data_IF_273032313458
#
_entry.id   IF_273032313458
#
_cell.length_a   1.000
_cell.length_b   1.000
_cell.length_c   1.000
_cell.angle_alpha   90.00
_cell.angle_beta   90.00
_cell.angle_gamma   90.00
#
_symmetry.space_group_name_H-M   'P 1'
#
loop_
_entity.id
_entity.type
_entity.pdbx_description
1 polymer ?
#
# COMPACT_ATOMS: atom_id res chain seq x y z
N UNK A 1 -25.13 35.51 27.47
CA UNK A 1 -24.39 34.86 28.46
C UNK A 1 -23.96 33.39 28.51
N UNK A 2 -24.78 32.53 28.02
CA UNK A 2 -25.11 31.22 27.50
C UNK A 2 -23.63 31.18 26.64
N UNK A 3 -23.31 31.43 25.79
CA UNK A 3 -21.66 31.41 24.89
C UNK A 3 -20.78 31.36 25.23
N UNK A 4 -20.48 31.76 26.50
CA UNK A 4 -19.07 32.00 27.03
C UNK A 4 -18.48 30.67 27.50
N UNK A 5 -19.42 29.75 27.45
CA UNK A 5 -18.96 28.55 28.63
C UNK A 5 -19.12 27.50 28.20
N UNK A 6 -18.62 27.60 26.22
CA UNK A 6 -18.50 26.31 25.12
C UNK A 6 -17.65 26.14 24.50
N UNK A 7 -16.71 25.14 24.32
CA UNK A 7 -15.40 25.05 23.97
C UNK A 7 -15.75 25.41 22.65
N UNK A 8 -14.43 26.05 22.31
CA UNK A 8 -14.36 25.74 20.68
C UNK A 8 -12.93 25.09 20.52
N UNK A 9 -13.30 23.93 19.84
CA UNK A 9 -12.53 22.65 19.41
C UNK A 9 -12.02 22.73 18.09
N UNK A 10 -10.23 23.04 18.92
CA UNK A 10 -8.83 22.32 17.52
C UNK A 10 -8.53 21.24 17.22
N UNK A 11 -9.25 20.95 16.05
CA UNK A 11 -8.98 19.81 16.19
C UNK A 11 -7.43 19.69 14.97
N UNK A 12 -6.57 18.52 15.40
CA UNK A 12 -5.33 18.17 14.88
C UNK A 12 -5.24 16.79 14.17
N UNK A 13 -4.99 16.47 12.72
CA UNK A 13 -4.89 15.07 12.83
C UNK A 13 -3.47 15.16 11.95
N UNK A 14 -2.26 13.62 12.18
CA UNK A 14 -1.79 13.39 11.11
C UNK A 14 -1.31 11.79 10.78
N UNK A 15 -1.06 11.52 9.75
CA UNK A 15 -0.78 10.01 9.65
C UNK A 15 0.38 9.40 9.68
N UNK A 16 0.29 8.45 10.06
CA UNK A 16 1.79 7.78 10.46
C UNK A 16 2.88 7.58 9.67
N UNK A 17 3.32 7.95 8.78
CA UNK A 17 3.67 8.30 7.33
C UNK A 17 5.14 9.23 8.10
N UNK A 18 5.31 9.89 9.27
CA UNK A 18 6.28 10.77 9.63
C UNK A 18 6.46 10.64 10.70
N UNK A 19 7.51 9.43 10.47
CA UNK A 19 7.69 8.68 11.94
C UNK A 19 8.95 9.54 12.87
N UNK A 20 7.93 9.82 13.75
CA UNK A 20 9.38 10.13 15.33
C UNK A 20 8.21 9.67 16.76
N UNK A 21 8.79 9.07 17.17
CA UNK A 21 8.06 8.83 19.01
C UNK A 21 8.04 10.06 19.67
N UNK A 22 7.93 11.25 19.30
CA UNK A 22 7.70 12.83 19.64
C UNK A 22 6.87 13.27 19.20
N UNK A 23 5.90 14.35 19.16
CA UNK A 23 4.82 15.10 18.83
C UNK A 23 5.00 15.54 17.58
N UNK A 24 4.93 14.82 16.38
CA UNK A 24 5.46 15.82 15.29
C UNK A 24 5.67 17.22 14.61
N UNK A 25 6.72 17.67 14.86
CA UNK A 25 6.91 18.99 14.21
C UNK A 25 5.43 19.87 13.43
N UNK A 26 4.83 18.77 13.13
CA UNK A 26 3.55 19.11 12.30
C UNK A 26 2.54 19.39 12.93
N UNK A 27 2.18 18.45 13.79
CA UNK A 27 1.19 18.88 14.71
C UNK A 27 1.46 19.75 15.79
N UNK A 28 2.65 20.54 16.06
CA UNK A 28 3.05 21.94 17.01
C UNK A 28 2.49 22.93 16.02
N UNK A 29 3.02 22.69 14.88
CA UNK A 29 3.02 23.65 13.74
C UNK A 29 1.43 23.69 13.76
N UNK A 30 0.45 22.61 13.36
CA UNK A 30 -1.26 22.88 13.28
C UNK A 30 -2.04 23.56 14.70
N UNK A 31 -0.94 23.05 15.75
CA UNK A 31 -1.53 23.45 17.26
C UNK A 31 -1.41 25.00 17.18
N UNK A 32 0.00 25.30 16.86
CA UNK A 32 0.31 26.83 16.51
C UNK A 32 -0.59 28.19 15.73
N UNK A 33 -0.64 27.35 14.48
CA UNK A 33 -1.62 28.05 13.31
C UNK A 33 -2.87 28.01 14.21
N UNK A 34 -4.01 27.53 14.52
CA UNK A 34 -5.40 26.99 15.26
C UNK A 34 -5.20 27.54 16.39
N UNK A 35 -4.42 27.53 17.13
CA UNK A 35 -4.24 28.88 18.64
C UNK A 35 -4.62 30.01 17.94
N UNK A 36 -3.53 30.72 16.94
CA UNK A 36 -3.05 32.00 16.53
C UNK A 36 -4.54 32.14 15.80
N UNK A 37 -5.15 31.64 15.15
CA UNK A 37 -6.40 32.17 14.31
C UNK A 37 -7.33 31.89 15.14
N UNK A 38 -7.27 31.16 16.07
CA UNK A 38 -8.63 31.50 17.27
C UNK A 38 -8.28 32.49 18.30
N UNK A 39 -6.97 32.64 18.55
CA UNK A 39 -7.14 34.02 19.51
C UNK A 39 -7.42 35.20 18.42
N UNK A 40 -6.55 35.33 17.09
CA UNK A 40 -7.40 36.79 16.10
C UNK A 40 -8.37 36.99 16.28
N UNK A 41 -9.04 35.96 15.86
CA UNK A 41 -10.77 35.99 15.65
C UNK A 41 -11.38 36.37 17.13
N UNK A 42 -11.49 36.17 17.95
CA UNK A 42 -11.68 36.33 19.45
C UNK A 42 -12.32 35.46 19.90
N UNK A 43 -12.21 34.04 19.45
CA UNK A 43 -12.65 32.39 20.15
C UNK A 43 -11.86 32.18 21.12
N UNK A 44 -12.76 32.21 22.46
CA UNK A 44 -12.72 31.50 23.94
C UNK A 44 -12.68 30.48 24.09
N UNK A 45 -11.97 30.00 25.59
CA UNK A 45 -12.10 28.82 25.83
C UNK A 45 -11.75 26.97 24.90
N UNK A 46 -10.32 27.57 24.29
CA UNK A 46 -10.11 26.51 23.13
C UNK A 46 -9.51 25.26 24.27
N UNK A 47 -9.47 24.31 23.02
CA UNK A 47 -9.23 22.70 23.60
C UNK A 47 -9.07 21.83 22.22
N UNK A 48 -7.83 21.49 22.95
CA UNK A 48 -7.32 20.92 21.73
C UNK A 48 -7.86 19.66 21.53
N UNK A 49 -8.17 18.96 20.35
CA UNK A 49 -8.17 17.44 20.13
C UNK A 49 -7.26 17.00 19.06
N UNK A 50 -6.41 15.80 19.47
CA UNK A 50 -5.22 15.21 18.99
C UNK A 50 -5.23 14.07 18.09
N UNK A 51 -5.16 13.61 17.09
CA UNK A 51 -5.39 12.42 16.47
C UNK A 51 -4.05 12.29 15.90
N UNK A 52 -2.66 12.25 16.49
CA UNK A 52 -1.09 11.56 16.04
C UNK A 52 -0.93 9.94 15.27
N UNK A 53 -0.34 10.03 14.15
CA UNK A 53 -0.28 8.86 13.47
C UNK A 53 -1.92 7.70 13.23
N UNK A 54 -2.81 8.84 13.26
CA UNK A 54 -3.97 7.91 12.77
C UNK A 54 -4.28 8.91 10.95
N UNK A 55 -4.13 7.41 10.53
CA UNK A 55 -4.82 7.85 8.83
C UNK A 55 -6.57 8.18 8.65
N UNK A 56 -6.52 9.57 7.81
CA UNK A 56 -8.23 10.22 7.60
C UNK A 56 -9.23 8.67 6.54
N UNK A 57 -8.14 7.57 7.21
CA UNK A 57 -9.51 6.43 6.02
C UNK A 57 -9.85 5.61 7.06
N UNK A 58 -9.56 5.61 8.39
CA UNK A 58 -9.80 4.61 9.47
C UNK A 58 -10.63 5.29 10.32
N UNK A 59 -11.29 4.63 11.02
CA UNK A 59 -12.83 5.01 12.05
C UNK A 59 -12.10 4.93 13.28
N UNK A 60 -10.89 5.00 13.45
CA UNK A 60 -10.53 4.67 15.05
C UNK A 60 -9.31 6.07 15.27
N UNK A 61 -9.61 6.81 15.20
CA UNK A 61 -9.80 8.24 15.62
C UNK A 61 -9.73 8.60 17.28
N UNK A 62 -9.60 8.37 17.83
CA UNK A 62 -10.14 8.49 19.32
C UNK A 62 -10.31 9.77 19.99
N UNK A 63 -9.19 11.32 19.49
CA UNK A 63 -9.68 12.07 20.02
C UNK A 63 -10.82 12.54 18.88
N UNK A 64 -11.15 12.42 17.79
CA UNK A 64 -12.65 12.91 17.00
C UNK A 64 -13.56 12.06 17.54
N UNK A 65 -13.53 10.89 18.20
CA UNK A 65 -14.17 10.18 18.02
C UNK A 65 -15.15 10.97 19.86
N UNK A 66 -14.19 11.68 20.67
CA UNK A 66 -14.23 12.23 21.67
C UNK A 66 -14.46 13.30 21.39
N UNK A 67 -14.09 14.55 20.33
CA UNK A 67 -15.02 15.32 19.68
C UNK A 67 -16.36 15.43 19.15
N UNK A 68 -16.76 14.41 18.74
CA UNK A 68 -17.94 14.05 18.36
C UNK A 68 -18.69 14.01 19.58
N UNK A 69 -18.79 13.42 20.86
CA UNK A 69 -19.43 12.73 21.91
C UNK A 69 -19.84 14.55 22.37
N UNK A 70 -18.44 15.03 22.79
CA UNK A 70 -18.30 16.22 23.43
C UNK A 70 -19.37 17.43 22.56
N UNK A 71 -19.75 17.18 21.29
CA UNK A 71 -20.47 18.19 20.19
C UNK A 71 -22.10 17.48 20.56
N UNK A 72 -22.12 16.41 20.54
CA UNK A 72 -23.44 15.43 21.15
C UNK A 72 -23.90 15.88 22.77
N UNK A 73 -22.82 16.02 23.18
CA UNK A 73 -23.47 16.73 24.70
C UNK A 73 -23.43 18.18 24.83
N UNK A 74 -23.28 18.77 23.70
CA UNK A 74 -23.78 20.28 23.44
C UNK A 74 -22.41 21.26 24.54
N UNK A 75 -21.47 20.75 24.48
CA UNK A 75 -20.28 21.25 25.01
C UNK A 75 -19.32 22.01 24.35
N UNK A 76 -19.23 21.89 22.90
CA UNK A 76 -18.68 22.37 21.77
C UNK A 76 -19.65 23.38 20.90
N UNK A 77 -19.02 24.51 21.15
CA UNK A 77 -19.89 25.49 20.15
C UNK A 77 -19.29 26.01 18.33
N UNK A 78 -17.80 25.77 18.51
CA UNK A 78 -16.69 25.74 17.42
C UNK A 78 -16.08 25.00 16.91
N UNK A 79 -15.74 24.13 15.83
CA UNK A 79 -14.81 23.35 15.55
C UNK A 79 -13.80 23.69 14.32
N UNK A 80 -12.68 24.03 14.67
CA UNK A 80 -11.48 24.81 13.81
C UNK A 80 -10.45 23.83 13.50
N UNK A 81 -10.50 23.31 12.02
CA UNK A 81 -9.45 22.59 11.56
C UNK A 81 -8.09 23.37 10.81
N UNK A 82 -7.40 22.76 10.69
CA UNK A 82 -6.21 23.59 9.24
C UNK A 82 -7.03 23.23 8.00
N UNK A 83 -7.48 22.36 7.23
CA UNK A 83 -7.74 22.28 6.15
C UNK A 83 -9.23 20.97 6.61
N UNK A 84 -10.11 20.94 5.57
CA UNK A 84 -11.35 20.16 5.28
C UNK A 84 -10.54 18.03 5.69
N UNK A 85 -9.62 17.94 5.00
CA UNK A 85 -8.76 16.83 5.01
C UNK A 85 -8.68 16.34 6.03
N UNK A 86 -8.72 17.25 7.61
CA UNK A 86 -8.46 17.09 8.69
C UNK A 86 -9.75 16.00 9.47
N UNK A 87 -11.41 16.51 8.87
CA UNK A 87 -12.22 15.81 9.43
C UNK A 87 -12.46 14.31 8.67
N UNK A 88 -12.06 14.20 7.14
CA UNK A 88 -11.70 12.87 6.35
C UNK A 88 -11.11 13.11 4.97
N UNK A 89 -10.68 11.80 4.68
CA UNK A 89 -10.48 11.89 3.05
C UNK A 89 -11.46 11.09 2.44
N UNK A 90 -12.86 10.64 3.08
CA UNK A 90 -13.86 10.42 2.10
C UNK A 90 -14.71 11.68 2.00
N UNK A 91 -15.01 11.88 1.15
CA UNK A 91 -15.55 13.37 0.50
C UNK A 91 -17.38 13.02 1.45
N UNK A 92 -17.74 11.94 1.18
CA UNK A 92 -18.84 11.70 2.02
C UNK A 92 -18.96 11.79 3.06
N UNK A 93 -18.03 10.84 3.69
CA UNK A 93 -18.40 11.44 5.00
C UNK A 93 -17.88 12.59 5.89
N UNK A 94 -16.79 13.66 5.37
CA UNK A 94 -17.08 14.85 5.27
C UNK A 94 -17.95 15.83 5.31
N UNK A 95 -18.86 15.97 4.10
CA UNK A 95 -19.62 16.15 3.73
C UNK A 95 -20.57 15.94 4.61
N UNK A 96 -20.91 14.67 4.81
CA UNK A 96 -21.78 13.99 6.35
C UNK A 96 -21.90 15.26 7.61
N UNK A 97 -20.68 14.87 7.92
CA UNK A 97 -20.00 15.85 9.30
C UNK A 97 -20.38 17.64 8.72
N UNK A 98 -20.23 18.01 7.81
CA UNK A 98 -20.08 19.42 7.53
C UNK A 98 -21.94 19.94 7.22
N UNK A 99 -22.54 19.26 6.92
CA UNK A 99 -23.73 19.82 5.81
C UNK A 99 -24.89 19.12 6.67
N UNK A 100 -24.57 17.69 7.56
CA UNK A 100 -25.34 17.74 8.47
C UNK A 100 -25.55 17.52 10.00
N UNK A 101 -23.97 16.66 10.31
CA UNK A 101 -23.79 16.41 11.74
C UNK A 101 -23.69 18.01 12.68
N UNK A 102 -22.67 18.78 12.37
CA UNK A 102 -22.25 19.84 12.46
C UNK A 102 -23.51 21.14 13.18
N UNK A 103 -24.42 21.22 11.81
CA UNK A 103 -25.57 22.26 11.61
C UNK A 103 -26.81 21.99 12.89
N UNK A 104 -27.42 20.34 13.09
CA UNK A 104 -27.98 19.26 13.69
C UNK A 104 -27.66 19.95 15.26
N UNK A 105 -26.50 20.23 15.72
CA UNK A 105 -25.82 20.03 16.68
C UNK A 105 -25.32 21.82 17.31
N UNK A 106 -25.56 22.69 15.84
CA UNK A 106 -26.07 23.78 16.11
C UNK A 106 -23.89 24.17 16.20
N UNK A 107 -22.92 23.46 15.18
CA UNK A 107 -21.88 23.60 15.21
C UNK A 107 -20.62 24.65 14.58
N UNK A 108 -20.46 25.71 14.33
CA UNK A 108 -19.58 26.69 13.47
C UNK A 108 -18.66 25.96 13.10
N UNK A 109 -18.37 24.88 11.81
CA UNK A 109 -16.99 24.69 11.72
C UNK A 109 -16.20 25.50 10.41
N UNK A 110 -14.71 25.48 10.99
CA UNK A 110 -14.29 26.58 10.31
C UNK A 110 -12.88 25.60 9.69
N UNK A 111 -12.38 25.79 8.77
CA UNK A 111 -11.24 24.97 7.49
C UNK A 111 -10.25 26.18 7.38
N UNK A 112 -9.44 26.40 8.09
CA UNK A 112 -8.69 27.82 7.89
C UNK A 112 -7.65 28.08 6.35
N UNK A 113 -7.29 26.67 5.77
CA UNK A 113 -6.71 26.73 4.16
C UNK A 113 -7.37 26.76 3.44
N UNK A 114 -8.63 26.40 3.71
CA UNK A 114 -9.61 26.17 2.85
C UNK A 114 -10.69 27.46 2.73
N UNK A 115 -10.01 28.49 3.63
CA UNK A 115 -11.35 30.09 3.79
C UNK A 115 -12.29 29.09 3.94
N UNK A 116 -12.84 28.43 4.71
CA UNK A 116 -14.29 27.94 5.13
C UNK A 116 -15.20 28.06 6.09
N UNK A 117 -16.02 28.55 6.19
CA UNK A 117 -16.56 28.95 7.06
C UNK A 117 -18.27 29.10 6.99
N UNK A 118 -18.59 27.71 8.08
CA UNK A 118 -20.27 27.43 8.01
C UNK A 118 -20.89 28.55 8.17
N UNK A 119 -20.67 29.70 8.88
CA UNK A 119 -22.03 30.71 9.18
C UNK A 119 -21.47 31.53 7.70
N UNK A 120 -20.94 31.27 6.80
CA UNK A 120 -20.32 32.53 5.69
C UNK A 120 -21.39 31.76 4.47
N UNK A 121 -22.79 32.05 4.42
CA UNK A 121 -23.58 31.37 3.75
C UNK A 121 -23.17 31.38 1.95
N UNK A 122 -22.33 32.02 1.48
CA UNK A 122 -22.06 31.90 0.28
C UNK A 122 -20.72 30.82 0.03
N UNK A 123 -20.69 30.75 1.46
CA UNK A 123 -19.16 29.41 1.19
C UNK A 123 -19.92 28.16 0.97
N UNK A 124 -21.23 28.25 1.79
CA UNK A 124 -22.30 26.82 2.36
C UNK A 124 -22.63 25.90 0.44
N UNK A 125 -22.61 26.67 -0.65
CA UNK A 125 -22.96 26.72 -1.91
C UNK A 125 -22.15 25.85 -2.43
N UNK A 126 -20.75 26.20 -2.49
CA UNK A 126 -19.76 25.62 -2.97
C UNK A 126 -18.98 24.76 -2.53
N UNK A 127 -19.24 24.14 -1.38
CA UNK A 127 -18.59 23.28 -0.19
C UNK A 127 -18.69 22.29 -1.00
N UNK A 128 -19.70 21.32 -1.58
CA UNK A 128 -19.99 20.24 -2.51
C UNK A 128 -19.28 19.95 -3.64
N UNK A 129 -19.13 21.39 -4.48
CA UNK A 129 -18.87 20.99 -5.75
C UNK A 129 -16.92 21.51 -5.92
N UNK A 130 -16.27 21.93 -4.29
CA UNK A 130 -15.21 21.60 -4.47
C UNK A 130 -14.64 20.52 -3.57
N UNK A 131 -15.65 19.40 -2.73
CA UNK A 131 -15.57 18.24 -2.32
C UNK A 131 -15.26 17.12 -3.78
N UNK A 132 -16.23 17.54 -4.53
CA UNK A 132 -16.44 16.92 -5.60
C UNK A 132 -15.11 16.85 -7.04
N UNK A 133 -14.47 18.20 -6.69
CA UNK A 133 -12.79 18.67 -7.48
C UNK A 133 -11.99 17.94 -7.38
N UNK A 134 -11.94 17.81 -5.52
CA UNK A 134 -10.94 17.02 -5.15
C UNK A 134 -11.08 15.55 -5.10
N UNK A 135 -12.40 14.67 -4.84
CA UNK A 135 -12.01 13.53 -5.42
C UNK A 135 -11.54 13.52 -6.97
N UNK A 136 -12.19 14.07 -7.95
CA UNK A 136 -11.66 14.27 -9.52
C UNK A 136 -9.79 14.22 -9.36
N UNK A 137 -9.81 15.25 -8.51
CA UNK A 137 -8.14 15.60 -8.65
C UNK A 137 -7.52 14.36 -8.00
N UNK A 138 -8.12 14.15 -7.40
CA UNK A 138 -7.32 12.52 -6.08
C UNK A 138 -7.28 11.26 -7.18
N UNK A 139 -8.40 11.18 -8.12
CA UNK A 139 -8.50 10.20 -9.03
C UNK A 139 -8.04 10.41 -10.41
N UNK A 140 -8.13 11.68 -10.63
CA UNK A 140 -6.81 12.46 -11.97
C UNK A 140 -5.39 11.56 -11.63
N UNK A 141 -5.03 12.40 -10.50
CA UNK A 141 -3.36 12.08 -9.83
C UNK A 141 -3.63 10.37 -9.30
N UNK A 142 -3.94 9.30 -9.17
CA UNK A 142 -4.07 8.03 -9.20
C UNK A 142 -4.09 7.37 -10.54
N UNK A 143 -5.04 7.66 -11.35
CA UNK A 143 -4.83 7.17 -12.91
C UNK A 143 -3.53 7.46 -13.17
N UNK A 144 -3.31 9.05 -13.65
CA UNK A 144 -1.40 9.04 -13.67
C UNK A 144 -0.38 8.51 -13.45
N UNK A 145 -0.67 8.23 -11.98
CA UNK A 145 0.76 7.60 -11.06
C UNK A 145 0.05 6.15 -11.58
N UNK A 146 -0.39 5.22 -11.64
CA UNK A 146 -0.80 4.06 -12.12
C UNK A 146 -0.17 3.68 -13.45
N UNK A 147 -0.40 5.04 -14.90
CA UNK A 147 -0.28 5.10 -16.13
C UNK A 147 1.27 4.77 -15.90
N UNK A 148 1.96 5.57 -14.86
CA UNK A 148 3.64 5.95 -15.36
C UNK A 148 4.39 4.67 -14.82
N UNK A 149 3.56 3.66 -13.60
CA UNK A 149 3.68 2.69 -13.44
C UNK A 149 3.96 1.67 -13.96
N UNK A 150 2.41 1.73 -14.94
CA UNK A 150 2.41 0.46 -16.15
C UNK A 150 3.58 0.61 -17.01
N UNK A 151 3.86 1.62 -17.56
CA UNK A 151 4.80 2.18 -18.51
C UNK A 151 6.16 1.85 -17.95
N UNK A 152 6.75 2.02 -16.66
CA UNK A 152 7.79 1.65 -16.24
C UNK A 152 8.16 0.20 -16.42
N UNK A 153 7.27 -0.35 -15.58
CA UNK A 153 6.53 -1.98 -15.82
C UNK A 153 6.82 -2.59 -17.28
N UNK A 154 6.46 -1.98 -18.16
CA UNK A 154 6.53 -2.14 -19.66
C UNK A 154 8.15 -2.50 -20.38
N UNK A 155 8.30 -1.45 -19.64
CA UNK A 155 9.97 -1.10 -19.77
C UNK A 155 10.78 -1.82 -19.17
N UNK A 156 10.21 -3.29 -18.25
CA UNK A 156 11.03 -4.28 -17.91
C UNK A 156 11.49 -3.54 -16.28
N UNK A 157 11.60 -2.47 -16.05
CA UNK A 157 11.87 -1.99 -15.01
C UNK A 157 11.23 -2.51 -13.49
N UNK A 158 12.17 -3.10 -12.52
CA UNK A 158 11.24 -3.43 -10.86
C UNK A 158 11.05 -2.40 -10.25
N UNK A 159 10.04 -2.34 -9.96
CA UNK A 159 9.41 -1.38 -8.86
C UNK A 159 8.83 -1.54 -8.04
N UNK A 160 8.93 -3.10 -6.98
CA UNK A 160 8.58 -3.30 -6.19
C UNK A 160 9.83 -2.55 -5.05
N UNK A 161 9.36 -2.11 -3.58
CA UNK A 161 10.28 -1.50 -2.48
C UNK A 161 11.22 -2.64 -2.64
N UNK A 162 11.18 -4.29 -2.19
CA UNK A 162 11.86 -4.85 -1.75
C UNK A 162 12.53 -5.76 -2.97
N UNK A 163 13.47 -6.06 -3.08
CA UNK A 163 13.77 -7.43 -3.89
C UNK A 163 13.58 -8.79 -4.11
N UNK A 164 12.98 -9.83 -4.87
CA UNK A 164 12.74 -11.29 -4.16
C UNK A 164 13.93 -11.59 -3.68
N UNK A 165 13.70 -12.80 -2.91
CA UNK A 165 14.62 -13.38 -2.38
C UNK A 165 15.60 -14.15 -3.68
N UNK A 166 17.16 -14.19 -3.50
CA UNK A 166 17.86 -14.40 -4.19
C UNK A 166 18.11 -13.35 -5.29
N UNK A 167 17.69 -12.08 -5.32
CA UNK A 167 18.29 -10.92 -6.27
C UNK A 167 18.43 -9.81 -4.74
N UNK A 168 18.87 -9.00 -5.27
CA UNK A 168 19.28 -7.63 -4.65
C UNK A 168 18.97 -6.51 -5.75
N UNK A 169 18.37 -5.28 -5.76
CA UNK A 169 18.91 -4.14 -5.87
C UNK A 169 19.86 -3.81 -6.71
N UNK A 170 20.33 -3.64 -7.88
CA UNK A 170 21.07 -2.83 -8.51
C UNK A 170 21.36 -1.48 -7.41
N UNK A 171 22.71 -1.32 -6.79
CA UNK A 171 23.14 -0.04 -6.21
C UNK A 171 23.29 0.98 -7.58
N UNK A 172 23.80 0.70 -8.82
CA UNK A 172 23.67 1.96 -9.75
C UNK A 172 22.13 2.15 -10.47
N UNK A 173 21.31 1.31 -10.40
CA UNK A 173 19.60 1.31 -10.94
C UNK A 173 18.89 0.79 -10.05
N UNK A 174 18.44 1.32 -8.87
CA UNK A 174 17.37 0.50 -8.16
C UNK A 174 15.92 -0.17 -8.74
N UNK A 175 15.94 -0.09 -10.33
CA UNK A 175 14.98 -0.56 -10.81
C UNK A 175 15.58 -1.48 -11.54
N UNK A 176 16.79 -2.08 -11.35
CA UNK A 176 17.52 -3.10 -12.24
C UNK A 176 17.56 -4.88 -10.88
N UNK A 177 17.27 -5.55 -11.28
CA UNK A 177 17.72 -6.79 -10.35
C UNK A 177 18.75 -7.63 -10.82
N UNK A 178 19.68 -7.66 -9.52
CA UNK A 178 21.09 -8.46 -9.80
C UNK A 178 21.39 -9.67 -9.01
N UNK A 179 21.37 -10.86 -8.93
CA UNK A 179 21.86 -12.28 -8.18
C UNK A 179 22.74 -11.73 -6.82
N UNK A 180 22.01 -12.12 -6.17
CA UNK A 180 22.92 -11.89 -4.31
C UNK A 180 22.91 -13.36 -4.42
N UNK A 181 24.73 -13.26 -4.30
CA UNK A 181 25.45 -14.21 -4.27
C UNK A 181 25.37 -15.32 -2.71
N UNK A 182 24.58 -14.14 -2.00
CA UNK A 182 24.24 -15.35 -0.52
C UNK A 182 23.17 -15.98 -0.64
N UNK A 183 21.86 -15.25 -1.22
CA UNK A 183 20.77 -15.86 -1.20
C UNK A 183 20.44 -16.99 -2.34
N UNK A 184 20.97 -16.68 -3.56
CA UNK A 184 20.63 -17.20 -4.94
C UNK A 184 21.21 -18.86 -4.95
N UNK A 185 22.09 -19.49 -3.90
CA UNK A 185 22.05 -20.73 -4.03
C UNK A 185 20.75 -21.83 -3.28
N UNK A 186 20.37 -20.69 -2.74
CA UNK A 186 19.16 -21.22 -1.58
C UNK A 186 18.11 -21.84 -2.55
N UNK A 187 17.81 -20.67 -3.69
CA UNK A 187 16.69 -20.74 -4.84
C UNK A 187 17.21 -21.75 -5.58
N UNK A 188 18.51 -21.83 -6.00
CA UNK A 188 18.75 -23.05 -7.06
C UNK A 188 18.57 -24.49 -6.35
N UNK A 189 19.31 -24.26 -4.87
CA UNK A 189 18.70 -26.02 -4.38
C UNK A 189 17.19 -25.64 -3.81
N UNK A 190 16.67 -24.86 -3.76
CA UNK A 190 14.80 -25.28 -3.54
C UNK A 190 14.26 -25.97 -4.90
N UNK A 191 15.03 -25.25 -6.40
CA UNK A 191 14.58 -25.83 -7.18
C UNK A 191 14.92 -27.44 -7.71
N UNK A 192 16.47 -27.31 -7.46
CA UNK A 192 16.86 -29.02 -7.58
C UNK A 192 16.00 -30.00 -6.94
N UNK A 193 15.68 -29.74 -5.65
CA UNK A 193 14.57 -30.46 -4.55
C UNK A 193 13.36 -30.67 -5.24
N UNK A 194 12.79 -29.78 -6.06
CA UNK A 194 11.88 -29.80 -6.48
C UNK A 194 11.77 -30.87 -7.84
N UNK A 195 12.70 -30.66 -8.81
CA UNK A 195 13.38 -31.42 -9.53
C UNK A 195 13.91 -32.91 -9.23
N UNK A 196 14.24 -33.45 -7.92
CA UNK A 196 14.18 -34.39 -7.45
C UNK A 196 12.79 -34.93 -7.06
N UNK A 197 11.52 -34.36 -7.32
CA UNK A 197 10.51 -34.65 -7.22
C UNK A 197 10.00 -34.46 -5.51
N UNK A 198 10.53 -33.96 -4.74
CA UNK A 198 9.70 -33.09 -3.27
C UNK A 198 8.58 -32.81 -3.53
N UNK A 199 7.97 -33.06 -2.52
CA UNK A 199 6.50 -31.98 -2.70
C UNK A 199 7.32 -31.10 -1.63
N UNK A 200 6.02 -29.73 -1.18
CA UNK A 200 6.28 -28.35 -0.80
C UNK A 200 6.73 -28.75 0.67
N UNK A 201 6.06 -29.74 1.71
CA UNK A 201 6.27 -29.79 2.99
C UNK A 201 7.76 -30.40 3.05
N UNK A 202 7.76 -31.51 2.34
CA UNK A 202 9.28 -32.20 2.42
C UNK A 202 10.89 -31.42 1.91
N UNK A 203 10.53 -30.00 1.17
CA UNK A 203 11.04 -29.28 0.60
C UNK A 203 11.56 -28.81 1.94
N UNK A 204 10.08 -28.09 2.62
CA UNK A 204 10.42 -27.22 3.65
C UNK A 204 11.16 -27.90 5.04
N UNK A 205 10.85 -29.24 5.27
CA UNK A 205 11.78 -29.92 6.69
C UNK A 205 12.77 -30.41 6.11
N UNK A 206 13.55 -30.33 4.93
CA UNK A 206 14.95 -30.50 4.69
C UNK A 206 15.59 -29.51 4.63
N UNK A 207 14.99 -28.20 4.33
CA UNK A 207 15.66 -26.84 4.95
C UNK A 207 15.77 -26.34 5.53
N UNK A 208 14.59 -27.37 6.74
CA UNK A 208 14.70 -27.31 8.58
C UNK A 208 16.11 -27.91 9.14
N UNK A 209 15.70 -29.39 8.58
CA UNK A 209 16.64 -30.44 9.26
C UNK A 209 18.40 -29.75 8.82
N UNK A 210 18.86 -29.20 7.43
CA UNK A 210 20.13 -28.62 7.37
C UNK A 210 20.33 -27.31 7.99
N UNK A 211 19.08 -26.66 8.70
CA UNK A 211 19.71 -25.43 9.54
C UNK A 211 19.54 -24.18 8.31
N UNK A 212 18.89 -24.19 6.79
CA UNK A 212 19.03 -22.85 6.50
C UNK A 212 17.89 -21.98 6.78
N UNK A 213 18.84 -20.48 6.70
CA UNK A 213 17.47 -19.53 7.03
C UNK A 213 16.83 -18.97 6.67
N UNK A 214 15.44 -18.73 7.07
CA UNK A 214 14.52 -18.29 5.98
C UNK A 214 14.64 -16.87 5.52
N UNK A 215 13.96 -16.06 4.52
CA UNK A 215 14.32 -15.03 3.63
C UNK A 215 14.42 -13.95 4.49
N UNK A 216 13.40 -14.16 5.70
CA UNK A 216 13.42 -13.05 6.49
C UNK A 216 14.45 -12.89 7.38
N UNK A 217 15.16 -13.17 8.01
CA UNK A 217 16.45 -13.48 8.74
C UNK A 217 17.66 -13.01 8.11
N UNK A 218 17.82 -13.37 6.77
CA UNK A 218 19.10 -12.48 5.77
C UNK A 218 19.09 -10.92 5.67
N UNK A 219 17.27 -10.08 5.95
CA UNK A 219 17.15 -9.18 6.05
C UNK A 219 16.89 -8.43 7.70
N UNK A 220 17.27 -9.46 8.51
CA UNK A 220 17.23 -9.07 9.65
C UNK A 220 17.61 -7.51 10.24
N UNK A 221 19.00 -7.03 9.73
CA UNK A 221 19.61 -5.98 9.91
C UNK A 221 18.29 -4.79 8.80
N UNK A 222 17.32 -5.35 8.20
CA UNK A 222 16.81 -3.86 7.67
C UNK A 222 15.60 -3.76 8.01
N UNK A 223 15.03 -4.19 8.42
CA UNK A 223 13.88 -4.61 9.64
C UNK A 223 13.33 -4.55 11.25
N UNK A 224 14.59 -4.65 11.49
CA UNK A 224 14.79 -4.20 13.06
C UNK A 224 13.60 -4.48 13.64
N UNK A 225 12.91 -6.10 13.63
CA UNK A 225 11.95 -6.66 14.06
C UNK A 225 12.32 -7.93 15.04
N UNK A 226 11.67 -7.99 16.12
CA UNK A 226 12.02 -9.15 17.04
C UNK A 226 11.45 -10.03 16.11
N UNK A 227 12.46 -10.85 15.78
CA UNK A 227 12.38 -12.20 14.39
C UNK A 227 12.46 -13.43 16.10
N UNK A 228 11.69 -14.23 16.12
CA UNK A 228 11.80 -15.43 16.80
C UNK A 228 12.63 -16.56 16.68
N UNK A 229 13.81 -16.42 16.93
CA UNK A 229 15.47 -17.07 16.96
C UNK A 229 14.82 -18.50 16.24
N UNK A 230 13.74 -19.25 17.62
CA UNK A 230 13.40 -20.14 17.10
C UNK A 230 12.89 -20.95 16.04
N UNK A 231 12.10 -20.02 15.45
CA UNK A 231 11.27 -19.96 14.12
C UNK A 231 12.28 -19.51 12.35
N UNK A 232 13.70 -19.57 12.86
CA UNK A 232 14.88 -19.07 11.93
C UNK A 232 14.67 -20.29 10.45
N UNK A 233 14.69 -21.35 11.02
CA UNK A 233 14.67 -22.37 10.04
C UNK A 233 13.62 -22.72 9.71
N UNK A 234 12.06 -22.16 9.95
CA UNK A 234 10.58 -22.76 9.76
C UNK A 234 10.38 -21.87 8.93
N UNK A 235 10.56 -22.47 7.40
CA UNK A 235 9.98 -22.17 5.65
C UNK A 235 8.79 -22.62 5.82
N UNK A 236 8.21 -21.54 5.52
CA UNK A 236 6.02 -22.06 5.20
C UNK A 236 6.30 -22.24 3.55
N UNK A 237 5.50 -23.12 3.28
CA UNK A 237 5.03 -23.86 2.52
C UNK A 237 4.70 -23.09 1.09
N UNK A 238 3.86 -21.70 1.88
CA UNK A 238 3.18 -21.07 0.89
C UNK A 238 4.21 -19.88 0.07
N UNK A 239 5.42 -19.65 1.21
CA UNK A 239 6.63 -19.19 0.48
C UNK A 239 7.19 -19.81 -0.49
N UNK A 240 7.62 -21.36 -0.55
CA UNK A 240 8.30 -22.29 -1.28
C UNK A 240 7.43 -21.97 -2.80
N UNK A 241 5.80 -22.43 -2.22
CA UNK A 241 5.17 -22.40 -3.63
C UNK A 241 5.41 -21.19 -4.41
N UNK A 242 5.59 -19.90 -4.04
CA UNK A 242 5.54 -18.88 -4.22
C UNK A 242 7.01 -18.72 -5.34
N UNK A 243 8.09 -19.40 -4.38
CA UNK A 243 9.47 -19.44 -5.40
C UNK A 243 9.44 -20.11 -6.55
N UNK A 244 8.50 -21.31 -6.49
CA UNK A 244 8.75 -22.49 -7.75
C UNK A 244 8.02 -21.91 -8.49
N UNK A 245 7.06 -21.24 -8.28
CA UNK A 245 5.80 -20.82 -9.67
C UNK A 245 6.45 -19.24 -10.18
N UNK A 246 7.22 -18.45 -9.42
CA UNK A 246 7.08 -17.22 -9.74
C UNK A 246 8.70 -17.13 -11.03
N UNK A 247 8.02 -16.75 -12.27
CA UNK A 247 9.04 -16.45 -13.65
C UNK A 247 9.97 -15.58 -13.28
N UNK A 248 10.30 -14.77 -12.33
CA UNK A 248 11.20 -13.93 -11.70
C UNK A 248 12.52 -14.12 -11.79
N UNK A 249 12.57 -15.71 -10.99
CA UNK A 249 13.52 -16.53 -11.22
C UNK A 249 14.19 -16.66 -12.53
N UNK A 250 13.54 -17.23 -13.70
CA UNK A 250 13.38 -17.45 -15.22
C UNK A 250 14.20 -16.49 -15.76
N UNK A 251 14.35 -14.84 -15.34
CA UNK A 251 14.81 -13.44 -15.47
C UNK A 251 13.16 -12.58 -16.28
N UNK A 252 12.15 -12.88 -15.85
CA UNK A 252 10.84 -12.33 -16.16
C UNK A 252 10.12 -11.07 -15.00
N UNK A 253 9.43 -10.55 -15.33
CA UNK A 253 8.80 -9.67 -14.74
C UNK A 253 7.32 -9.82 -15.01
N UNK A 254 6.45 -10.50 -13.59
CA UNK A 254 5.15 -10.53 -14.41
C UNK A 254 4.03 -8.93 -13.52
N UNK A 255 3.21 -8.46 -13.97
CA UNK A 255 2.51 -7.34 -13.07
C UNK A 255 0.86 -7.40 -13.38
N UNK A 256 0.34 -6.96 -12.13
CA UNK A 256 -1.14 -7.27 -12.57
C UNK A 256 -1.70 -8.00 -12.27
N UNK A 257 -1.06 -8.74 -11.05
CA UNK A 257 -1.52 -10.06 -10.48
C UNK A 257 -2.57 -9.91 -9.39
N UNK A 258 -2.71 -9.18 -8.50
CA UNK A 258 -3.48 -8.77 -7.89
C UNK A 258 -3.60 -6.97 -7.92
N UNK A 259 -4.58 -6.48 -9.11
CA UNK A 259 -5.03 -5.25 -8.74
C UNK A 259 -6.45 -4.67 -8.20
N UNK A 260 -5.87 -3.60 -7.24
CA UNK A 260 -6.95 -3.02 -6.85
C UNK A 260 -8.16 -2.95 -6.81
N UNK A 261 -9.63 -3.40 -6.85
CA UNK A 261 -10.97 -2.58 -7.73
C UNK A 261 -10.99 -1.45 -8.00
N UNK A 262 -10.52 -0.59 -6.84
CA UNK A 262 -10.80 0.70 -6.88
C UNK A 262 -10.38 1.32 -6.29
N UNK A 263 -10.10 2.66 -6.12
CA UNK A 263 -9.57 3.98 -5.18
C UNK A 263 -9.64 3.76 -3.71
N UNK A 264 -10.74 3.48 -3.36
CA UNK A 264 -11.77 3.29 -2.57
C UNK A 264 -11.82 1.98 -1.70
N UNK A 265 -11.44 0.97 -2.26
CA UNK A 265 -11.17 -0.35 -1.46
C UNK A 265 -10.57 -1.11 -1.62
N UNK A 266 -9.87 -1.48 -0.65
CA UNK A 266 -8.98 -2.86 -0.45
C UNK A 266 -8.97 -3.88 -0.85
N UNK A 267 -10.42 -4.10 -1.45
CA UNK A 267 -10.46 -5.43 -2.28
C UNK A 267 -9.66 -5.58 -2.91
N UNK A 268 -8.98 -6.68 -3.70
CA UNK A 268 -8.17 -7.06 -4.88
C UNK A 268 -8.71 -7.86 -5.80
N UNK A 269 -8.66 -7.64 -7.13
CA UNK A 269 -9.14 -8.81 -7.85
C UNK A 269 -7.70 -9.36 -8.42
N UNK A 270 -8.21 -10.89 -8.34
CA UNK A 270 -7.19 -12.02 -9.14
C UNK A 270 -7.06 -12.42 -10.13
N UNK A 271 -6.26 -11.71 -11.05
CA UNK A 271 -6.27 -11.95 -12.59
C UNK A 271 -5.64 -13.38 -12.40
N UNK A 272 -5.83 -14.35 -13.45
CA UNK A 272 -5.46 -15.60 -13.52
C UNK A 272 -3.75 -15.50 -14.58
N UNK A 273 -3.27 -16.32 -14.56
CA UNK A 273 -1.95 -16.56 -14.57
C UNK A 273 -1.50 -15.88 -16.41
N UNK A 274 -2.42 -16.55 -17.07
CA UNK A 274 -2.70 -16.56 -18.45
C UNK A 274 -2.73 -15.21 -19.10
N UNK A 275 -3.75 -14.56 -18.13
CA UNK A 275 -3.81 -12.93 -18.30
C UNK A 275 -3.33 -11.97 -18.01
N UNK A 276 -2.09 -12.50 -17.16
CA UNK A 276 -1.46 -11.42 -16.53
C UNK A 276 0.07 -10.80 -17.53
N UNK A 277 0.57 -9.59 -17.53
CA UNK A 277 1.15 -8.81 -18.48
C UNK A 277 2.91 -9.48 -18.15
N UNK A 278 3.45 -10.49 -19.16
CA UNK A 278 4.64 -10.88 -18.24
C UNK A 278 5.96 -10.35 -19.41
N UNK A 279 6.54 -9.19 -18.95
CA UNK A 279 8.15 -9.08 -19.62
C UNK A 279 9.12 -9.89 -19.39
N UNK A 280 9.45 -10.68 -20.78
CA UNK A 280 10.63 -10.99 -20.87
C UNK A 280 12.31 -10.84 -20.74
N UNK A 281 12.91 -11.31 -20.24
CA UNK A 281 14.24 -11.20 -20.39
C UNK A 281 14.76 -9.48 -19.54
N UNK A 282 14.24 -9.59 -18.53
CA UNK A 282 14.53 -8.16 -17.96
C UNK A 282 15.47 -7.68 -17.08
N UNK A 283 16.07 -9.16 -16.47
CA UNK A 283 17.04 -9.49 -15.47
C UNK A 283 17.91 -10.39 -15.98
N UNK A 284 19.00 -10.88 -15.36
CA UNK A 284 19.80 -12.32 -15.05
C UNK A 284 18.78 -13.31 -14.44
N UNK A 285 18.77 -14.61 -15.36
CA UNK A 285 18.14 -15.38 -13.82
C UNK A 285 18.74 -16.61 -13.31
N UNK A 286 18.67 -16.73 -12.21
CA UNK A 286 18.84 -17.41 -10.99
C UNK A 286 18.97 -19.04 -11.92
N UNK A 287 17.60 -19.35 -12.61
CA UNK A 287 17.23 -21.03 -12.69
C UNK A 287 17.08 -20.68 -14.25
N UNK A 288 17.72 -21.69 -15.59
CA UNK A 288 17.11 -21.76 -16.90
C UNK A 288 15.47 -21.59 -16.69
N UNK A 289 15.12 -21.64 -18.13
CA UNK A 289 14.29 -21.15 -18.65
C UNK A 289 13.87 -22.49 -18.74
N UNK A 290 14.40 -23.66 -19.06
CA UNK A 290 14.20 -25.03 -19.33
C UNK A 290 13.70 -25.65 -17.84
N UNK A 291 14.93 -25.32 -17.20
CA UNK A 291 14.84 -26.08 -15.57
C UNK A 291 13.36 -25.20 -14.96
N UNK A 292 13.00 -24.15 -14.88
CA UNK A 292 11.71 -23.51 -14.54
C UNK A 292 10.67 -24.13 -15.02
N UNK A 293 10.44 -24.15 -16.57
CA UNK A 293 9.55 -25.00 -17.12
C UNK A 293 9.32 -26.45 -16.79
N UNK A 294 10.28 -27.04 -16.71
CA UNK A 294 10.48 -28.63 -16.54
C UNK A 294 9.57 -28.58 -14.49
N UNK A 295 9.73 -27.87 -13.50
CA UNK A 295 9.18 -27.49 -12.36
C UNK A 295 8.04 -27.39 -12.69
N UNK A 296 7.66 -26.42 -13.37
CA UNK A 296 6.46 -26.27 -13.57
C UNK A 296 5.49 -27.36 -14.20
N UNK A 297 6.14 -28.13 -15.02
CA UNK A 297 5.53 -29.35 -15.53
C UNK A 297 5.24 -30.49 -14.33
N UNK A 298 6.06 -30.72 -13.26
CA UNK A 298 6.38 -31.32 -12.11
C UNK A 298 5.49 -31.19 -11.07
N UNK A 299 5.15 -29.59 -11.24
CA UNK A 299 4.34 -29.03 -9.73
C UNK A 299 2.72 -29.29 -10.68
N UNK A 300 2.24 -29.34 -11.72
CA UNK A 300 1.39 -29.13 -12.51
C UNK A 300 0.57 -30.73 -12.36
N UNK A 301 1.42 -31.79 -12.80
CA UNK A 301 1.18 -32.68 -12.51
C UNK A 301 0.44 -33.93 -11.19
N UNK A 302 0.96 -32.63 -10.14
CA UNK A 302 0.96 -32.88 -8.86
C UNK A 302 -0.70 -32.40 -8.00
N UNK A 303 -1.03 -31.20 -8.65
CA UNK A 303 -1.93 -30.34 -8.22
C UNK A 303 -3.77 -31.18 -8.54
N UNK A 304 -3.67 -32.22 -9.34
CA UNK A 304 -4.71 -33.13 -9.58
C UNK A 304 -5.72 -32.22 -10.03
N UNK A 305 -5.16 -31.22 -11.42
CA UNK A 305 -6.50 -30.56 -11.40
C UNK A 305 -6.51 -30.92 -13.36
N UNK A 306 -7.40 -31.87 -13.53
CA UNK A 306 -8.23 -32.23 -14.72
C UNK A 306 -8.71 -31.14 -15.65
N UNK A 307 -8.88 -29.69 -15.40
CA UNK A 307 -9.42 -28.82 -15.31
C UNK A 307 -8.68 -27.88 -16.31
N UNK A 308 -7.37 -27.56 -16.86
CA UNK A 308 -6.58 -27.21 -17.38
C UNK A 308 -5.95 -27.41 -18.38
N UNK A 309 -6.21 -27.72 -19.34
CA UNK A 309 -5.30 -28.28 -20.84
C UNK A 309 -4.69 -27.29 -21.66
N UNK A 310 -3.80 -26.45 -20.64
CA UNK A 310 -3.06 -26.06 -21.32
C UNK A 310 -1.31 -25.73 -20.51
N UNK A 311 -0.37 -26.16 -21.27
CA UNK A 311 0.38 -26.16 -20.37
C UNK A 311 1.07 -25.12 -20.81
N UNK A 312 1.68 -24.11 -19.82
CA UNK A 312 2.39 -22.93 -19.32
C UNK A 312 3.27 -22.69 -20.64
N UNK A 313 4.45 -24.01 -21.38
CA UNK A 313 5.09 -23.51 -22.26
C UNK A 313 4.28 -22.87 -23.66
N UNK A 314 2.68 -23.12 -23.74
CA UNK A 314 2.52 -22.75 -24.55
C UNK A 314 2.05 -21.04 -24.80
N UNK A 315 1.89 -20.46 -23.72
CA UNK A 315 1.98 -18.81 -23.54
C UNK A 315 3.46 -18.24 -23.54
N UNK A 316 4.35 -18.75 -22.96
CA UNK A 316 5.84 -18.15 -23.59
C UNK A 316 6.44 -18.30 -24.81
N UNK A 317 6.21 -19.43 -25.16
CA UNK A 317 6.63 -19.49 -26.79
C UNK A 317 5.40 -18.77 -27.71
N UNK A 318 4.50 -18.92 -27.59
CA UNK A 318 3.68 -17.36 -28.40
C UNK A 318 4.34 -16.12 -28.06
N UNK A 319 4.46 -15.23 -26.90
CA UNK A 319 4.50 -14.06 -27.02
C UNK A 319 6.02 -13.44 -27.29
N UNK A 320 6.86 -14.64 -26.80
CA UNK A 320 8.71 -14.74 -27.62
C UNK A 320 8.64 -14.83 -28.82
N UNK A 321 8.02 -15.73 -29.51
CA UNK A 321 7.79 -15.97 -30.99
C UNK A 321 6.84 -14.04 -31.74
N UNK A 322 6.29 -13.50 -30.92
CA UNK A 322 5.61 -12.43 -31.37
C UNK A 322 6.82 -10.80 -30.48
N UNK A 323 7.11 -11.38 -29.92
CA UNK A 323 8.20 -10.07 -29.61
C UNK A 323 9.44 -10.22 -30.65
N UNK A 324 10.14 -11.55 -30.90
CA UNK A 324 10.75 -11.43 -31.79
C UNK A 324 10.41 -11.43 -33.70
N UNK A 325 8.89 -11.58 -33.89
CA UNK A 325 8.64 -11.20 -35.25
C UNK A 325 8.56 -9.30 -34.98
N UNK A 326 8.01 -8.96 -33.75
CA UNK A 326 8.40 -7.50 -33.80
C UNK A 326 9.54 -6.76 -33.97
N UNK A 327 10.69 -7.50 -33.36
CA UNK A 327 11.78 -6.68 -33.35
C UNK A 327 12.91 -6.88 -34.69
N UNK A 328 12.24 -8.23 -35.32
CA UNK A 328 12.69 -8.53 -37.01
C UNK A 328 12.16 -7.40 -37.78
N UNK A 329 11.11 -6.65 -37.43
CA UNK A 329 10.48 -5.86 -38.71
C UNK A 329 10.60 -3.98 -37.84
N UNK A 330 12.16 -3.88 -37.68
CA UNK A 330 12.03 -2.50 -37.20
C UNK A 330 13.92 -2.39 -37.27
#
# INVERSE_FOLDING_TARGET
MEKDKKVTALYCRLSKDDGSNSESLSIRTQKAMLMEYATRNGFGNCQYYVDDGYSGTNSDRPAFQELLDDIRDGKVATVITKDQSRLGRNHIETGTYMEIFFPEHGVRYIAINDGYDSNEQSQMDIAPFRNIINEMYAKDTSRKIKSALRTRKKSGKYISSNAPFGYQKDPADHNHLVIDPNTAPVVEYIYSMAEEGLGLHRIAKRLHDEKVLKPCYYKKEMFGRFIDDEKMYDWDNAYISQVLHSPVYAGHIIYEAKPTVSMKSKKRRYIPFEERAIVPNTHEAIIPQDRWENVQRILYSRSGCFMCDRPTTTIFSRELSAVQTAAERC
#
